data_IF_556273009705
#
_entry.id   IF_556273009705
#
_cell.length_a   1.000
_cell.length_b   1.000
_cell.length_c   1.000
_cell.angle_alpha   90.00
_cell.angle_beta   90.00
_cell.angle_gamma   90.00
#
_symmetry.space_group_name_H-M   'P 1'
#
loop_
_entity.id
_entity.type
_entity.pdbx_description
1 polymer ?
#
# COMPACT_ATOMS: atom_id res chain seq x y z
N UNK A 1 74.71 -34.80 -13.03
CA UNK A 1 73.59 -35.05 -11.98
C UNK A 1 72.29 -34.06 -12.55
N UNK A 2 71.44 -35.05 -13.04
CA UNK A 2 70.08 -34.44 -13.35
C UNK A 2 69.00 -34.14 -12.45
N UNK A 3 68.63 -32.94 -11.68
CA UNK A 3 67.82 -33.07 -10.97
C UNK A 3 66.31 -32.77 -11.62
N UNK A 4 65.33 -33.54 -11.74
CA UNK A 4 63.64 -33.38 -12.08
C UNK A 4 63.35 -32.45 -11.06
N UNK A 5 62.34 -31.54 -11.54
CA UNK A 5 61.47 -31.22 -10.52
C UNK A 5 60.40 -31.53 -11.33
N UNK A 6 59.42 -32.23 -10.25
CA UNK A 6 58.00 -32.70 -10.08
C UNK A 6 57.14 -31.28 -9.67
N UNK A 7 55.87 -31.50 -11.05
CA UNK A 7 55.08 -30.26 -10.91
C UNK A 7 53.85 -30.82 -9.83
N UNK A 8 53.75 -30.79 -9.19
CA UNK A 8 52.78 -31.02 -8.63
C UNK A 8 51.34 -30.25 -9.19
N UNK A 9 50.49 -30.53 -9.47
CA UNK A 9 48.97 -29.73 -10.31
C UNK A 9 48.28 -30.17 -9.07
N UNK A 10 47.69 -29.05 -8.54
CA UNK A 10 46.18 -29.49 -7.31
C UNK A 10 45.30 -29.34 -8.70
N UNK A 11 44.73 -29.75 -8.80
CA UNK A 11 42.93 -29.79 -9.30
C UNK A 11 42.01 -29.23 -8.51
N UNK A 12 42.00 -28.13 -8.57
CA UNK A 12 40.78 -28.04 -7.79
C UNK A 12 39.41 -28.23 -8.26
N UNK A 13 38.80 -28.70 -7.68
CA UNK A 13 37.48 -29.32 -7.98
C UNK A 13 35.97 -28.40 -7.74
N UNK A 14 35.66 -27.15 -8.72
CA UNK A 14 34.94 -26.22 -8.20
C UNK A 14 33.34 -27.22 -8.19
N UNK A 15 33.05 -27.49 -7.06
CA UNK A 15 31.60 -28.13 -6.74
C UNK A 15 30.96 -27.19 -7.30
N UNK A 16 30.12 -26.92 -8.39
CA UNK A 16 28.98 -26.19 -8.70
C UNK A 16 27.84 -26.68 -7.59
N UNK A 17 27.57 -26.18 -6.85
CA UNK A 17 26.20 -26.27 -6.11
C UNK A 17 24.73 -26.37 -6.71
N UNK A 18 24.21 -26.89 -7.81
CA UNK A 18 23.27 -26.98 -8.57
C UNK A 18 22.03 -26.60 -7.90
N UNK A 19 21.68 -25.40 -7.58
CA UNK A 19 20.59 -24.92 -6.66
C UNK A 19 19.40 -25.67 -7.32
N UNK A 20 18.64 -26.46 -6.74
CA UNK A 20 17.71 -26.75 -7.54
C UNK A 20 16.71 -25.87 -7.50
N UNK A 21 16.14 -25.63 -8.64
CA UNK A 21 15.25 -24.22 -9.39
C UNK A 21 13.84 -25.01 -8.35
N UNK A 22 13.26 -24.68 -7.64
CA UNK A 22 12.32 -24.79 -6.72
C UNK A 22 10.76 -24.69 -8.24
N UNK A 23 10.54 -25.43 -7.72
CA UNK A 23 9.06 -25.82 -8.98
C UNK A 23 8.28 -24.06 -8.08
N UNK A 24 8.01 -23.49 -9.30
CA UNK A 24 7.54 -22.11 -9.21
C UNK A 24 6.07 -22.69 -9.55
N UNK A 25 5.19 -22.20 -8.68
CA UNK A 25 3.99 -22.19 -8.45
C UNK A 25 3.15 -21.09 -9.50
N UNK A 26 4.27 -21.10 -10.40
CA UNK A 26 3.53 -19.85 -11.29
C UNK A 26 3.40 -20.87 -12.89
N UNK A 27 1.95 -20.46 -13.34
CA UNK A 27 1.60 -20.99 -14.71
C UNK A 27 2.46 -19.93 -15.82
N UNK A 28 2.51 -20.87 -17.10
CA UNK A 28 3.28 -20.28 -18.06
C UNK A 28 1.67 -19.70 -18.40
N UNK A 29 2.11 -17.89 -18.69
CA UNK A 29 1.01 -17.18 -19.20
C UNK A 29 1.19 -16.29 -20.43
N UNK A 30 0.80 -15.93 -21.46
CA UNK A 30 0.67 -15.42 -22.46
C UNK A 30 0.67 -13.79 -22.38
N UNK A 31 1.98 -13.00 -22.36
CA UNK A 31 1.41 -11.47 -22.14
C UNK A 31 0.16 -10.98 -22.70
N UNK A 32 0.35 -10.89 -24.21
CA UNK A 32 -1.59 -10.56 -24.70
C UNK A 32 -2.56 -11.13 -23.55
N UNK A 33 -2.89 -12.31 -23.32
CA UNK A 33 -4.10 -12.59 -22.62
C UNK A 33 -4.01 -12.35 -21.01
N UNK A 34 -3.07 -11.12 -20.78
CA UNK A 34 -2.91 -10.58 -19.40
C UNK A 34 -2.92 -9.20 -19.95
N UNK A 35 -3.06 -8.78 -20.97
CA UNK A 35 -3.75 -7.23 -21.13
C UNK A 35 -5.08 -7.68 -21.63
N UNK A 36 -5.19 -8.60 -22.28
CA UNK A 36 -6.97 -8.54 -22.55
C UNK A 36 -7.26 -8.77 -21.37
N UNK A 37 -7.28 -9.60 -20.59
CA UNK A 37 -7.36 -9.39 -18.96
C UNK A 37 -7.84 -7.64 -18.31
N UNK A 38 -6.36 -7.32 -18.43
CA UNK A 38 -6.87 -5.88 -17.79
C UNK A 38 -7.85 -4.98 -18.67
N UNK A 39 -7.55 -5.13 -19.72
CA UNK A 39 -8.64 -4.35 -20.78
C UNK A 39 -10.03 -4.50 -20.68
N UNK A 40 -10.29 -5.76 -20.67
CA UNK A 40 -11.87 -6.41 -20.51
C UNK A 40 -12.21 -5.77 -18.80
N UNK A 41 -11.26 -6.24 -17.91
CA UNK A 41 -11.73 -5.88 -16.68
C UNK A 41 -12.19 -3.79 -16.59
N UNK A 42 -10.76 -3.34 -17.09
CA UNK A 42 -11.04 -1.83 -17.17
C UNK A 42 -12.26 -1.57 -17.91
N UNK A 43 -12.54 -2.29 -18.68
CA UNK A 43 -13.63 -1.99 -19.72
C UNK A 43 -15.67 -2.30 -18.47
N UNK A 44 -15.53 -3.41 -18.32
CA UNK A 44 -16.68 -3.88 -16.97
C UNK A 44 -16.71 -2.46 -16.04
N UNK A 45 -15.39 -1.94 -15.65
CA UNK A 45 -15.15 -1.19 -14.34
C UNK A 45 -15.87 0.20 -14.73
N UNK A 46 -15.75 0.49 -15.87
CA UNK A 46 -15.40 2.22 -16.76
C UNK A 46 -14.68 2.65 -16.16
N UNK A 47 -13.31 2.14 -16.08
CA UNK A 47 -12.18 2.88 -15.44
C UNK A 47 -11.58 3.77 -16.60
N UNK A 48 -11.47 5.02 -16.01
CA UNK A 48 -10.95 5.80 -16.71
C UNK A 48 -9.41 5.69 -17.39
N UNK A 49 -8.77 5.02 -16.64
CA UNK A 49 -6.88 4.33 -16.69
C UNK A 49 -7.01 3.52 -15.64
N UNK A 50 -6.07 2.45 -16.08
CA UNK A 50 -5.19 1.61 -15.15
C UNK A 50 -3.94 1.57 -15.55
N UNK A 51 -3.12 1.10 -14.27
CA UNK A 51 -1.68 0.55 -14.85
C UNK A 51 -1.36 -0.88 -13.90
N UNK A 52 -0.64 -2.14 -14.89
CA UNK A 52 -0.17 -2.79 -13.94
C UNK A 52 1.24 -3.11 -14.13
N UNK A 53 1.79 -3.60 -13.31
CA UNK A 53 3.26 -3.12 -13.20
C UNK A 53 3.21 -5.20 -12.46
N UNK A 54 4.06 -6.05 -13.42
CA UNK A 54 4.33 -7.34 -13.01
C UNK A 54 5.67 -7.89 -13.55
N UNK A 55 6.72 -8.05 -12.34
CA UNK A 55 8.29 -8.13 -12.02
C UNK A 55 7.77 -9.67 -11.86
N UNK A 56 8.41 -10.91 -12.73
CA UNK A 56 8.61 -11.97 -12.16
C UNK A 56 9.94 -12.19 -12.36
N UNK A 57 10.69 -13.41 -12.39
CA UNK A 57 12.17 -13.84 -11.93
C UNK A 57 12.51 -13.77 -13.54
N UNK A 58 11.58 -13.79 -14.65
CA UNK A 58 12.38 -13.60 -15.96
C UNK A 58 12.05 -12.96 -16.63
N UNK A 59 10.72 -11.80 -15.94
CA UNK A 59 10.79 -10.65 -17.36
C UNK A 59 9.65 -9.98 -16.22
N UNK A 60 9.98 -8.34 -16.90
CA UNK A 60 8.97 -7.61 -16.37
C UNK A 60 7.71 -7.35 -17.41
N UNK A 61 6.42 -6.58 -17.36
CA UNK A 61 5.72 -6.18 -17.94
C UNK A 61 5.05 -5.20 -17.74
N UNK A 62 4.31 -4.90 -18.16
CA UNK A 62 3.81 -3.15 -18.31
C UNK A 62 2.31 -3.51 -19.15
N UNK A 63 1.00 -3.15 -18.28
CA UNK A 63 -0.12 -3.40 -18.93
C UNK A 63 -1.33 -2.21 -18.73
N UNK A 64 -1.13 -1.46 -19.50
CA UNK A 64 -1.83 -0.47 -19.49
C UNK A 64 -3.47 -0.22 -20.21
N UNK A 65 -4.55 0.64 -19.60
CA UNK A 65 -5.51 0.88 -20.48
C UNK A 65 -6.03 1.81 -20.50
N UNK A 66 -6.82 2.67 -21.20
CA UNK A 66 -7.02 4.17 -21.01
C UNK A 66 -6.16 5.10 -20.93
N UNK A 67 -6.47 6.50 -20.27
CA UNK A 67 -5.74 7.34 -20.31
C UNK A 67 -5.44 8.26 -19.01
N UNK A 68 -4.49 8.79 -18.92
CA UNK A 68 -4.13 9.55 -17.18
C UNK A 68 -5.07 10.51 -16.97
N UNK A 69 -5.79 11.04 -17.87
CA UNK A 69 -6.68 12.64 -17.73
C UNK A 69 -8.09 11.45 -18.33
N UNK A 70 -9.39 11.94 -18.54
CA UNK A 70 -10.57 11.36 -18.67
C UNK A 70 -10.85 12.06 -19.74
N UNK A 71 -11.29 11.56 -21.28
CA UNK A 71 -11.11 11.63 -22.34
C UNK A 71 -10.17 12.12 -23.08
N UNK A 72 -8.95 11.85 -22.31
CA UNK A 72 -7.38 11.95 -22.83
C UNK A 72 -7.21 11.00 -23.71
N UNK A 73 -6.17 11.05 -24.23
CA UNK A 73 -5.58 9.89 -25.23
C UNK A 73 -3.91 9.28 -24.98
N UNK A 74 -3.30 10.23 -23.60
CA UNK A 74 -1.97 9.96 -23.23
C UNK A 74 -2.08 8.25 -21.97
N UNK A 75 -1.58 7.54 -22.64
CA UNK A 75 -1.72 5.89 -21.82
C UNK A 75 -1.32 6.24 -19.97
N UNK A 76 -1.64 5.50 -19.42
CA UNK A 76 -0.66 4.98 -17.98
C UNK A 76 0.20 4.36 -18.62
N UNK A 77 1.37 4.83 -18.01
CA UNK A 77 3.00 4.46 -17.66
C UNK A 77 3.33 4.02 -16.26
N UNK A 78 4.37 3.47 -16.50
CA UNK A 78 5.25 2.81 -14.96
C UNK A 78 5.55 4.04 -14.71
N UNK A 79 6.17 5.09 -15.02
CA UNK A 79 6.77 6.15 -14.66
C UNK A 79 5.85 7.47 -13.92
N UNK A 80 4.69 6.36 -14.68
CA UNK A 80 3.06 7.86 -14.49
C UNK A 80 3.07 8.04 -12.89
N UNK A 81 3.09 9.09 -11.94
CA UNK A 81 3.21 9.57 -10.57
C UNK A 81 1.48 9.67 -10.43
N UNK A 82 1.08 9.06 -9.38
CA UNK A 82 -0.15 9.11 -8.55
C UNK A 82 -0.39 8.93 -7.39
N UNK A 83 -1.47 9.37 -6.37
CA UNK A 83 -1.51 9.09 -5.02
C UNK A 83 -1.65 7.92 -4.85
N UNK A 84 -0.59 7.18 -3.94
CA UNK A 84 -0.72 6.03 -3.06
C UNK A 84 -1.49 5.16 -2.17
N UNK A 85 -1.89 6.57 -1.32
CA UNK A 85 -3.10 6.67 -0.46
C UNK A 85 -2.67 5.28 0.37
N UNK A 86 -3.07 4.90 0.97
CA UNK A 86 -2.44 3.46 2.26
C UNK A 86 -1.58 3.27 1.99
N UNK A 87 -1.14 2.93 0.38
CA UNK A 87 0.45 2.04 0.81
C UNK A 87 1.68 2.85 1.55
N UNK A 88 1.02 4.20 1.91
CA UNK A 88 2.04 4.95 2.41
C UNK A 88 2.02 4.40 3.88
N UNK A 89 1.40 3.80 4.47
CA UNK A 89 1.37 2.91 5.89
C UNK A 89 2.44 2.10 6.14
N UNK A 90 2.97 1.11 4.77
CA UNK A 90 4.08 0.81 4.95
C UNK A 90 4.97 1.34 4.86
N UNK A 91 5.39 2.48 4.17
CA UNK A 91 6.78 3.43 4.78
C UNK A 91 6.30 3.96 6.10
N UNK A 92 5.35 4.48 6.98
CA UNK A 92 5.67 4.96 8.14
C UNK A 92 5.57 3.77 9.14
N UNK A 93 5.55 2.51 8.99
CA UNK A 93 5.25 1.34 9.66
C UNK A 93 7.09 1.02 9.79
N UNK A 94 7.46 0.49 8.76
CA UNK A 94 8.95 0.71 8.08
C UNK A 94 9.70 1.32 9.25
N UNK A 95 9.42 3.15 8.84
CA UNK A 95 10.12 4.17 9.94
C UNK A 95 10.17 3.58 11.36
N UNK A 96 9.31 3.23 11.73
CA UNK A 96 8.83 2.98 13.25
C UNK A 96 9.55 1.63 13.14
N UNK A 97 9.33 0.51 13.13
CA UNK A 97 10.44 -0.57 12.85
C UNK A 97 11.93 -0.22 13.13
N UNK A 98 12.41 0.41 11.94
CA UNK A 98 13.76 1.08 12.09
C UNK A 98 14.11 1.42 13.54
N UNK A 99 13.41 2.69 13.98
CA UNK A 99 13.73 3.27 15.73
C UNK A 99 13.80 2.30 16.68
N UNK A 100 12.89 1.14 16.35
CA UNK A 100 12.67 0.00 17.35
C UNK A 100 13.96 -0.78 17.44
N UNK A 101 14.59 -0.90 15.95
CA UNK A 101 16.09 -1.42 16.06
C UNK A 101 17.33 -0.81 16.39
N UNK A 102 16.78 0.28 16.44
CA UNK A 102 17.97 1.48 16.91
C UNK A 102 17.69 1.42 18.39
N UNK A 103 17.04 1.11 19.06
CA UNK A 103 16.38 1.23 20.50
C UNK A 103 16.00 2.64 20.84
N UNK A 104 15.23 2.88 19.98
CA UNK A 104 14.83 4.41 20.08
C UNK A 104 13.13 4.52 20.98
N UNK A 105 12.71 3.45 20.75
CA UNK A 105 11.57 3.21 20.83
C UNK A 105 11.36 1.60 20.94
N UNK A 106 10.27 1.00 21.80
CA UNK A 106 9.63 -0.26 21.78
C UNK A 106 8.09 -0.49 21.59
N UNK A 107 8.15 -1.72 21.11
CA UNK A 107 6.92 -2.11 20.38
C UNK A 107 5.75 -1.99 21.95
N UNK A 108 6.48 -2.31 22.91
CA UNK A 108 5.24 -2.54 23.79
C UNK A 108 5.76 -0.91 24.85
N UNK A 109 6.06 -0.03 24.20
CA UNK A 109 6.23 1.44 24.70
C UNK A 109 4.51 2.06 24.63
N UNK A 110 3.68 2.34 25.58
CA UNK A 110 2.69 3.00 25.46
C UNK A 110 2.47 4.24 24.88
N UNK A 111 1.71 4.52 24.09
CA UNK A 111 2.00 5.79 23.03
C UNK A 111 2.02 6.98 23.71
N UNK A 112 1.19 7.53 25.06
CA UNK A 112 1.26 8.50 26.34
C UNK A 112 3.07 8.80 26.48
N UNK A 113 3.61 7.66 26.35
CA UNK A 113 5.05 8.21 26.43
C UNK A 113 5.83 9.04 25.39
N UNK A 114 4.98 9.37 24.51
CA UNK A 114 5.54 9.92 23.32
C UNK A 114 4.26 11.38 22.73
N UNK A 115 3.30 10.87 22.48
CA UNK A 115 1.97 11.70 22.40
C UNK A 115 1.03 11.74 23.64
N UNK A 116 0.61 12.93 23.72
CA UNK A 116 -0.25 13.21 25.02
C UNK A 116 -1.17 13.48 24.60
N UNK A 117 -2.11 13.51 25.89
CA UNK A 117 -3.90 13.91 25.30
C UNK A 117 -4.71 12.67 24.43
N UNK A 118 -4.03 11.55 24.31
CA UNK A 118 -4.88 10.81 23.28
C UNK A 118 -5.47 9.65 24.20
N UNK A 119 -6.61 9.45 24.10
CA UNK A 119 -8.02 9.03 24.89
C UNK A 119 -7.17 7.20 24.98
N UNK A 120 -7.45 6.76 26.49
CA UNK A 120 -6.68 5.51 27.14
C UNK A 120 -4.83 5.57 25.87
N UNK A 121 -4.81 6.33 26.34
CA UNK A 121 -2.91 6.56 25.86
C UNK A 121 -2.04 5.46 26.33
N UNK A 122 -2.31 5.53 27.62
CA UNK A 122 -1.39 5.37 28.57
C UNK A 122 -1.56 3.28 28.23
N UNK A 123 -2.77 2.51 27.68
CA UNK A 123 -3.21 1.73 27.81
C UNK A 123 -2.90 1.08 26.50
N UNK A 124 -2.27 2.14 25.40
CA UNK A 124 -2.50 1.42 23.98
C UNK A 124 -0.84 1.51 23.84
N UNK A 125 -0.68 0.51 22.95
CA UNK A 125 1.01 0.20 22.44
C UNK A 125 1.36 0.77 21.18
N UNK A 126 2.20 0.58 20.99
CA UNK A 126 3.38 1.05 19.36
C UNK A 126 2.61 -0.38 18.59
N UNK A 127 2.43 -1.75 19.15
CA UNK A 127 2.30 -2.75 18.07
C UNK A 127 1.30 -2.64 17.75
N UNK A 128 -0.02 -2.02 19.24
CA UNK A 128 -1.16 -2.44 18.90
C UNK A 128 -1.61 -1.18 17.35
N UNK A 129 -1.12 0.15 17.47
CA UNK A 129 -1.14 1.13 16.33
C UNK A 129 -0.65 0.53 15.21
N UNK A 130 0.05 -0.28 15.18
CA UNK A 130 0.80 -0.65 13.97
C UNK A 130 -0.19 -1.95 13.20
N UNK A 131 -0.97 -2.77 14.16
CA UNK A 131 -1.75 -3.75 13.90
C UNK A 131 -2.79 -3.32 13.78
N UNK A 132 -3.39 -2.20 14.06
CA UNK A 132 -4.75 -1.49 13.80
C UNK A 132 -5.91 -2.48 15.10
N UNK A 133 -5.42 -2.23 15.91
CA UNK A 133 -6.03 -2.41 17.20
C UNK A 133 -5.66 -1.95 18.51
N UNK A 134 -5.63 -0.92 18.33
CA UNK A 134 -6.08 0.16 19.43
C UNK A 134 -7.33 0.74 19.87
N UNK A 135 -7.81 0.20 19.31
CA UNK A 135 -9.51 0.94 19.60
C UNK A 135 -9.93 2.05 19.06
N UNK A 136 -9.22 3.26 18.46
CA UNK A 136 -9.16 4.54 18.51
C UNK A 136 -10.68 4.61 17.12
N UNK A 137 -11.09 5.73 17.59
CA UNK A 137 -12.34 6.17 16.19
C UNK A 137 -11.18 6.59 15.37
N UNK A 138 -11.65 6.14 13.78
CA UNK A 138 -10.55 6.34 12.57
C UNK A 138 -11.61 7.71 12.42
N UNK A 139 -11.01 8.91 12.20
CA UNK A 139 -11.26 10.21 12.28
C UNK A 139 -11.48 10.30 10.35
N UNK A 140 -11.33 9.18 9.53
CA UNK A 140 -11.62 9.26 8.14
C UNK A 140 -13.52 9.18 7.96
N UNK A 141 -13.65 8.07 8.34
CA UNK A 141 -15.15 7.49 9.08
C UNK A 141 -15.96 9.25 9.86
N UNK A 142 -15.52 9.92 9.84
CA UNK A 142 -16.46 10.97 10.71
C UNK A 142 -17.14 11.93 9.38
N UNK A 143 -18.04 12.28 9.35
CA UNK A 143 -19.16 12.97 8.10
C UNK A 143 -18.37 14.07 7.99
N UNK A 144 -18.17 15.15 9.22
CA UNK A 144 -17.00 16.41 8.87
C UNK A 144 -16.39 16.59 8.31
N UNK A 145 -15.46 15.59 7.74
CA UNK A 145 -14.06 15.11 6.92
C UNK A 145 -14.42 15.54 5.65
N UNK A 146 -16.09 14.17 5.40
CA UNK A 146 -15.71 13.85 3.83
C UNK A 146 -16.47 15.59 3.20
N UNK A 147 -17.64 15.90 3.96
CA UNK A 147 -17.69 17.35 4.09
C UNK A 147 -17.31 18.29 3.59
N UNK A 148 -15.94 18.45 4.35
CA UNK A 148 -15.15 19.74 3.83
C UNK A 148 -14.08 19.44 2.84
N UNK A 149 -14.17 18.13 2.69
CA UNK A 149 -13.03 17.84 1.31
C UNK A 149 -13.75 18.21 -0.12
N UNK A 150 -15.51 18.14 -0.16
CA UNK A 150 -16.55 18.15 -0.98
C UNK A 150 -16.17 19.62 -1.15
N UNK A 151 -16.44 20.03 0.09
CA UNK A 151 -16.88 21.84 0.27
C UNK A 151 -15.20 22.70 -0.13
N UNK A 152 -14.49 22.64 0.37
CA UNK A 152 -13.08 23.16 0.29
C UNK A 152 -11.57 22.10 -0.21
N UNK A 153 -12.00 21.68 -0.83
CA UNK A 153 -11.29 20.32 -1.34
C UNK A 153 -9.36 20.94 -1.37
N UNK A 154 -9.23 22.04 -1.38
CA UNK A 154 -8.03 23.07 -0.75
C UNK A 154 -7.67 23.35 0.61
N UNK A 155 -8.55 22.66 1.25
CA UNK A 155 -8.32 23.25 2.99
C UNK A 155 -6.96 22.10 3.20
N UNK A 156 -6.06 22.64 3.82
CA UNK A 156 -5.09 22.03 4.74
C UNK A 156 -5.68 21.65 6.18
N UNK A 157 -5.25 20.34 6.06
CA UNK A 157 -5.37 19.79 7.68
C UNK A 157 -3.98 19.22 8.60
N UNK A 158 -4.25 20.43 9.40
CA UNK A 158 -3.01 19.63 11.04
C UNK A 158 -3.72 18.08 11.28
N UNK A 159 -2.06 17.54 11.38
CA UNK A 159 -2.30 16.45 12.54
C UNK A 159 -2.95 16.69 13.72
N UNK A 160 -2.87 17.51 14.11
CA UNK A 160 -4.01 18.06 15.77
C UNK A 160 -5.20 18.33 14.99
N UNK A 161 -5.46 18.52 14.43
CA UNK A 161 -6.97 19.18 13.92
C UNK A 161 -7.66 17.47 13.41
N UNK A 162 -7.08 16.86 13.05
CA UNK A 162 -7.58 15.35 12.46
C UNK A 162 -7.68 14.43 14.09
N UNK A 163 -6.77 15.06 15.01
CA UNK A 163 -6.78 13.97 15.90
C UNK A 163 -7.73 14.34 17.10
N UNK A 164 -8.25 15.71 16.64
CA UNK A 164 -9.45 16.43 17.27
C UNK A 164 -10.62 15.82 16.93
N UNK A 165 -10.61 15.23 15.88
CA UNK A 165 -12.04 14.92 15.06
C UNK A 165 -12.18 13.22 16.12
N UNK A 166 -10.86 12.72 15.88
CA UNK A 166 -10.90 11.64 16.50
C UNK A 166 -11.28 11.28 18.10
N UNK A 167 -10.66 12.35 18.79
CA UNK A 167 -10.55 12.24 19.96
C UNK A 167 -11.97 12.61 20.82
N UNK A 168 -13.18 13.23 19.56
CA UNK A 168 -14.52 13.52 19.87
C UNK A 168 -15.05 12.42 20.49
N UNK A 169 -14.67 11.13 19.90
CA UNK A 169 -15.62 9.85 19.82
C UNK A 169 -15.32 9.14 20.71
N UNK A 170 -15.85 7.97 21.11
CA UNK A 170 -15.42 7.12 22.67
C UNK A 170 -14.54 6.05 21.74
N UNK A 171 -13.42 5.55 22.61
CA UNK A 171 -13.32 4.25 21.50
C UNK A 171 -13.93 3.31 21.52
N UNK A 172 -13.88 2.53 20.59
CA UNK A 172 -14.63 1.57 19.81
C UNK A 172 -14.71 0.20 20.04
N UNK A 173 -13.37 0.04 20.92
CA UNK A 173 -13.12 -1.15 21.97
C UNK A 173 -11.78 -1.04 22.83
N UNK A 174 -11.85 -2.44 23.25
CA UNK A 174 -10.34 -2.37 24.59
C UNK A 174 -9.05 -2.30 23.37
N UNK A 175 -8.14 -1.60 23.76
CA UNK A 175 -6.82 -1.76 23.38
C UNK A 175 -6.83 -3.33 22.82
N UNK A 176 -6.21 -3.91 21.57
CA UNK A 176 -5.40 -5.25 21.54
C UNK A 176 -6.69 -6.43 21.79
N UNK A 177 -8.04 -6.18 21.26
CA UNK A 177 -8.86 -6.95 21.90
C UNK A 177 -9.54 -7.52 20.45
N UNK A 178 -9.64 -6.43 19.43
CA UNK A 178 -10.37 -6.41 18.17
C UNK A 178 -9.43 -5.89 16.70
N UNK A 179 -9.14 -6.16 15.90
CA UNK A 179 -8.96 -4.97 14.90
C UNK A 179 -10.38 -4.26 14.29
N UNK A 180 -9.48 -3.26 13.98
CA UNK A 180 -10.20 -2.38 13.11
C UNK A 180 -9.37 -1.33 12.15
N UNK A 181 -9.48 -1.55 11.07
CA UNK A 181 -8.67 -0.15 10.31
C UNK A 181 -9.00 1.26 10.44
N UNK A 182 -7.74 1.48 10.59
CA UNK A 182 -8.08 3.24 11.55
C UNK A 182 -6.78 3.94 11.23
N UNK A 183 -7.18 4.72 10.31
CA UNK A 183 -6.13 5.74 9.47
C UNK A 183 -5.34 6.86 11.05
N UNK A 184 -6.27 6.73 12.02
CA UNK A 184 -5.91 7.85 13.19
C UNK A 184 -4.45 7.18 14.17
N UNK A 185 -4.53 5.62 14.17
CA UNK A 185 -3.25 4.83 14.17
C UNK A 185 -1.73 5.46 13.58
N UNK A 186 -2.22 5.75 12.13
CA UNK A 186 -0.97 5.86 11.44
C UNK A 186 -0.66 7.62 11.73
N UNK A 187 -1.74 8.15 11.76
CA UNK A 187 -1.47 9.88 12.18
C UNK A 187 -0.85 10.04 13.59
N UNK A 188 -0.88 8.94 14.29
CA UNK A 188 -0.14 8.84 15.40
C UNK A 188 1.56 8.75 15.49
N UNK A 189 1.38 7.27 14.44
CA UNK A 189 2.57 6.69 14.21
C UNK A 189 3.69 7.48 13.44
N UNK A 190 3.23 8.47 12.76
CA UNK A 190 3.45 9.78 11.46
C UNK A 190 4.24 10.72 13.15
N UNK A 191 3.44 11.30 14.10
CA UNK A 191 3.90 12.33 15.03
C UNK A 191 4.69 11.30 15.45
N UNK A 192 4.73 10.12 16.06
CA UNK A 192 5.79 9.47 16.87
C UNK A 192 7.13 9.47 16.18
N UNK A 193 7.12 9.13 15.37
CA UNK A 193 8.36 9.19 14.46
C UNK A 193 8.92 10.52 14.38
N UNK A 194 8.20 11.68 13.81
CA UNK A 194 8.86 13.23 13.68
C UNK A 194 9.51 13.51 15.46
N UNK A 195 8.83 12.98 16.49
CA UNK A 195 8.85 13.18 17.57
C UNK A 195 10.57 12.51 18.07
N UNK A 196 10.48 11.18 17.90
CA UNK A 196 11.70 9.95 18.00
C UNK A 196 12.95 11.01 17.57
N UNK A 197 12.43 11.17 16.47
CA UNK A 197 13.82 11.66 14.98
C UNK A 197 13.98 13.20 14.90
N UNK A 198 13.42 14.15 15.29
CA UNK A 198 13.28 15.61 15.91
C UNK A 198 13.49 16.18 14.33
N UNK A 199 12.68 15.22 13.16
CA UNK A 199 12.38 15.74 11.88
C UNK A 199 11.14 15.88 11.23
N UNK A 200 11.04 16.45 10.44
CA UNK A 200 9.42 16.15 9.67
C UNK A 200 9.89 14.98 8.99
N UNK A 201 8.57 14.33 9.08
CA UNK A 201 8.21 13.03 8.18
C UNK A 201 8.72 12.56 7.03
N UNK A 202 8.41 13.87 5.70
CA UNK A 202 8.37 13.54 4.48
C UNK A 202 10.33 13.79 4.39
N UNK A 203 11.29 14.37 5.46
CA UNK A 203 12.66 14.64 5.46
C UNK A 203 12.80 13.18 5.95
N UNK A 204 12.34 12.35 6.91
CA UNK A 204 12.72 10.84 7.76
C UNK A 204 12.29 10.15 6.55
N UNK A 205 11.27 10.19 5.40
CA UNK A 205 10.87 9.40 4.59
C UNK A 205 11.70 9.36 3.35
N UNK A 206 12.76 10.61 3.08
CA UNK A 206 13.98 10.78 2.22
C UNK A 206 15.15 9.80 2.23
N UNK A 207 14.83 10.10 3.49
CA UNK A 207 16.52 10.27 3.88
C UNK A 207 16.65 8.72 4.53
N UNK A 208 16.12 8.03 5.09
CA UNK A 208 15.67 6.62 5.19
C UNK A 208 15.35 5.88 4.77
N UNK A 209 14.44 5.99 3.33
CA UNK A 209 13.60 5.11 2.90
C UNK A 209 13.74 5.35 1.15
N UNK A 210 13.71 6.76 1.03
CA UNK A 210 13.29 6.64 -0.62
C UNK A 210 15.43 6.83 -1.15
N UNK A 211 15.85 7.86 -0.44
CA UNK A 211 17.34 7.74 -0.97
C UNK A 211 18.11 6.39 -1.33
N UNK A 212 18.01 5.72 0.10
CA UNK A 212 18.55 4.67 0.02
C UNK A 212 18.12 3.47 -1.00
N UNK A 213 17.29 3.68 -1.12
CA UNK A 213 16.52 2.58 -2.24
C UNK A 213 16.70 3.56 -3.57
N UNK A 214 17.09 4.84 -4.09
CA UNK A 214 16.99 5.12 -5.34
C UNK A 214 15.66 5.48 -5.72
N UNK A 215 14.75 5.64 -4.89
CA UNK A 215 13.43 5.75 -5.27
C UNK A 215 12.64 7.68 -5.67
N UNK A 216 13.34 7.97 -6.89
CA UNK A 216 13.22 9.42 -7.48
C UNK A 216 12.14 9.58 -7.39
N UNK A 217 11.41 8.98 -7.62
CA UNK A 217 10.05 9.55 -8.33
C UNK A 217 9.01 9.61 -7.26
N UNK A 218 9.33 9.28 -5.57
CA UNK A 218 8.75 8.84 -4.27
C UNK A 218 8.90 10.36 -3.44
N UNK A 219 7.61 10.59 -3.47
CA UNK A 219 8.01 11.50 -2.33
C UNK A 219 6.55 11.70 -1.05
N UNK A 220 6.53 12.25 0.18
CA UNK A 220 5.53 12.82 0.91
C UNK A 220 5.76 14.28 0.41
N UNK A 221 4.65 15.04 -0.31
CA UNK A 221 4.68 15.99 -0.41
C UNK A 221 4.52 17.39 1.14
N UNK A 222 4.49 18.10 1.08
CA UNK A 222 4.12 19.43 1.75
C UNK A 222 2.73 19.14 2.31
N UNK A 223 2.27 19.64 3.37
CA UNK A 223 1.13 19.75 3.64
C UNK A 223 0.36 20.73 2.71
N UNK A 224 0.69 21.83 2.75
CA UNK A 224 0.43 22.29 1.84
C UNK A 224 0.59 22.42 0.16
N UNK A 225 0.95 21.43 0.13
CA UNK A 225 0.86 21.00 -1.04
C UNK A 225 0.13 20.07 -2.01
N UNK A 226 -0.59 20.67 -3.05
CA UNK A 226 -2.10 19.10 -4.10
C UNK A 226 -0.99 19.61 -5.07
N UNK A 227 -0.09 19.50 -5.54
CA UNK A 227 0.07 19.29 -6.46
C UNK A 227 0.96 18.01 -6.86
N UNK A 228 1.09 17.04 -7.76
CA UNK A 228 1.72 16.26 -8.67
C UNK A 228 2.91 15.86 -9.95
N UNK A 229 4.24 15.94 -9.37
CA UNK A 229 5.06 15.79 -10.22
C UNK A 229 4.45 15.03 -11.22
N UNK A 230 5.09 15.72 -12.62
CA UNK A 230 4.58 15.07 -14.03
C UNK A 230 5.72 14.15 -14.33
N UNK A 231 5.72 13.07 -15.40
CA UNK A 231 3.90 13.12 -15.86
C UNK A 231 3.44 11.69 -14.54
N UNK A 232 1.95 12.65 -14.72
CA UNK A 232 1.25 12.24 -13.47
C UNK A 232 -0.60 11.52 -14.28
N UNK A 233 -1.15 11.17 -12.99
CA UNK A 233 -2.74 10.93 -13.97
C UNK A 233 -3.64 11.77 -12.92
N UNK A 234 -4.66 12.21 -13.79
CA UNK A 234 -5.84 12.71 -12.89
C UNK A 234 -6.53 11.42 -12.10
N UNK A 235 -7.14 12.16 -10.95
CA UNK A 235 -7.92 11.61 -9.93
C UNK A 235 -9.25 11.51 -10.03
N UNK A 236 -10.18 10.70 -9.87
CA UNK A 236 -11.58 10.42 -9.97
C UNK A 236 -12.27 9.77 -8.85
N UNK A 237 -13.35 10.20 -8.41
CA UNK A 237 -14.73 9.75 -8.17
C UNK A 237 -15.90 10.19 -8.50
N UNK A 238 -17.19 9.03 -8.64
CA UNK A 238 -18.61 9.43 -8.57
C UNK A 238 -18.93 10.45 -6.43
N UNK A 239 -19.56 11.60 -7.38
CA UNK A 239 -20.03 11.79 -5.96
C UNK A 239 -19.41 12.12 -4.85
N UNK A 240 -19.71 12.15 -3.55
CA UNK A 240 -18.83 12.53 -2.38
C UNK A 240 -17.72 12.08 -1.97
N UNK A 241 -16.71 12.36 -1.14
CA UNK A 241 -15.58 11.87 -0.65
C UNK A 241 -16.04 10.94 0.56
N UNK A 242 -17.37 10.89 0.98
CA UNK A 242 -17.68 9.80 1.51
C UNK A 242 -17.55 8.54 1.14
N UNK A 243 -17.98 8.40 -0.23
CA UNK A 243 -17.92 7.02 -0.68
C UNK A 243 -16.34 6.32 -0.77
N UNK A 244 -15.12 7.21 -0.58
CA UNK A 244 -13.59 6.77 -0.33
C UNK A 244 -13.71 6.76 1.18
N UNK A 245 -13.81 7.33 2.10
CA UNK A 245 -13.55 7.45 3.51
C UNK A 245 -14.18 7.02 4.27
N UNK A 246 -15.81 6.10 4.04
CA UNK A 246 -16.45 5.78 4.79
C UNK A 246 -16.61 4.32 4.32
N UNK A 247 -16.16 3.84 3.14
CA UNK A 247 -17.04 2.81 2.36
C UNK A 247 -18.59 2.98 2.14
N UNK A 248 -19.08 3.85 1.79
CA UNK A 248 -20.68 4.38 2.05
C UNK A 248 -21.01 3.87 0.76
N UNK A 249 -22.27 3.47 0.52
CA UNK A 249 -22.16 2.48 -0.81
C UNK A 249 -23.04 3.42 -1.89
N UNK A 250 -22.60 3.03 -3.24
CA UNK A 250 -23.62 4.03 -4.46
C UNK A 250 -24.53 4.16 -3.92
N UNK A 251 -25.62 5.31 -3.98
CA UNK A 251 -26.63 5.00 -4.29
C UNK A 251 -27.49 4.65 -5.67
N UNK A 252 -28.83 3.94 -6.22
CA UNK A 252 -28.83 3.54 -7.26
C UNK A 252 -29.01 4.40 -8.80
N UNK A 253 -29.66 4.91 -8.08
CA UNK A 253 -29.68 6.69 -9.21
C UNK A 253 -28.62 7.13 -9.58
N UNK A 254 -27.56 7.26 -8.67
CA UNK A 254 -25.98 7.78 -8.91
C UNK A 254 -25.54 5.92 -9.83
N UNK A 255 -25.70 5.21 -9.57
CA UNK A 255 -24.85 3.91 -10.35
C UNK A 255 -25.86 3.99 -11.82
N UNK A 256 -26.99 4.52 -11.87
CA UNK A 256 -27.94 4.11 -13.49
C UNK A 256 -27.28 5.53 -14.19
N UNK A 257 -27.20 6.55 -13.38
CA UNK A 257 -26.89 8.19 -14.16
C UNK A 257 -25.40 7.96 -14.67
N UNK A 258 -24.11 7.16 -14.05
CA UNK A 258 -22.62 7.23 -14.01
C UNK A 258 -23.22 5.86 -15.51
N UNK A 259 -23.72 4.90 -15.29
CA UNK A 259 -23.64 3.83 -16.22
C UNK A 259 -24.39 4.41 -17.79
N UNK A 260 -25.23 5.27 -17.42
CA UNK A 260 -25.61 5.71 -18.56
C UNK A 260 -24.47 6.74 -19.59
N UNK A 261 -23.48 7.44 -18.58
CA UNK A 261 -22.58 8.14 -18.87
C UNK A 261 -23.46 9.30 -18.75
N UNK A 262 -24.73 9.90 -17.83
CA UNK A 262 -25.32 11.10 -18.27
C UNK A 262 -24.86 11.77 -17.17
N UNK A 263 -24.33 10.93 -15.46
CA UNK A 263 -23.34 11.52 -14.53
C UNK A 263 -21.49 11.03 -15.23
N UNK A 264 -20.97 11.78 -14.67
CA UNK A 264 -19.69 11.88 -14.74
C UNK A 264 -18.90 12.07 -13.58
N UNK A 265 -17.76 11.43 -13.40
CA UNK A 265 -17.21 11.45 -12.34
C UNK A 265 -15.97 12.92 -11.58
N UNK A 266 -16.22 13.47 -10.75
CA UNK A 266 -14.83 14.11 -10.18
C UNK A 266 -14.41 14.49 -10.33
N UNK A 267 -13.56 15.58 -10.91
CA UNK A 267 -11.52 15.43 -10.68
C UNK A 267 -10.93 15.62 -9.46
N UNK A 268 -10.98 14.93 -8.53
CA UNK A 268 -10.51 15.09 -7.23
C UNK A 268 -8.81 15.51 -7.64
N UNK A 269 -7.95 15.64 -8.26
CA UNK A 269 -6.83 15.41 -8.65
C UNK A 269 -5.93 16.65 -7.85
N UNK A 270 -6.53 17.90 -7.55
CA UNK A 270 -6.20 18.80 -6.80
C UNK A 270 -7.09 18.92 -5.48
N UNK A 271 -7.39 18.18 -5.06
CA UNK A 271 -7.94 17.75 -3.66
C UNK A 271 -6.71 17.79 -2.55
N UNK A 272 -6.70 18.33 -1.73
CA UNK A 272 -4.90 18.48 -0.65
C UNK A 272 -4.94 17.77 0.38
N UNK A 273 -3.91 16.77 -0.09
CA UNK A 273 -3.71 15.33 0.88
C UNK A 273 -3.33 15.63 2.19
N UNK A 274 -3.19 16.42 2.61
CA UNK A 274 -3.19 16.99 4.31
C UNK A 274 -3.69 16.36 5.36
N UNK A 275 -4.69 15.45 5.14
CA UNK A 275 -5.75 14.93 5.81
C UNK A 275 -5.12 13.31 6.15
N UNK A 276 -4.63 12.97 4.56
CA UNK A 276 -3.46 11.60 4.74
C UNK A 276 -3.09 11.57 5.43
N UNK A 277 -1.86 12.43 4.67
CA UNK A 277 0.04 12.55 5.86
C UNK A 277 0.80 11.17 5.48
N UNK A 278 0.95 10.57 7.35
CA UNK A 278 1.34 9.68 7.55
C UNK A 278 0.67 8.04 7.42
N UNK A 279 -0.54 8.33 6.88
CA UNK A 279 -2.05 7.67 6.67
C UNK A 279 -1.69 7.21 5.31
N UNK A 280 -1.16 7.63 4.39
CA UNK A 280 -1.52 8.06 2.99
C UNK A 280 -1.09 9.06 2.02
N UNK A 281 -0.50 10.52 2.61
CA UNK A 281 -0.58 10.70 1.86
C UNK A 281 0.94 10.89 0.57
N UNK A 282 1.30 9.73 0.41
CA UNK A 282 2.61 9.64 -0.22
C UNK A 282 2.35 10.05 -1.76
N UNK A 283 2.93 10.40 -2.66
CA UNK A 283 3.35 10.05 -4.25
C UNK A 283 4.07 9.37 -4.49
N UNK A 284 3.80 8.26 -5.80
CA UNK A 284 4.90 7.31 -6.14
C UNK A 284 4.71 7.20 -7.48
N UNK A 285 4.97 6.24 -8.31
CA UNK A 285 5.24 5.53 -9.40
C UNK A 285 5.01 4.04 -9.15
N UNK A 286 4.51 2.88 -10.29
CA UNK A 286 4.66 1.85 -9.70
C UNK A 286 5.94 1.25 -9.92
N UNK A 287 6.88 1.60 -11.10
CA UNK A 287 8.31 1.57 -10.58
C UNK A 287 9.03 1.70 -9.38
N UNK A 288 8.94 2.78 -8.81
CA UNK A 288 9.55 2.89 -7.47
C UNK A 288 8.64 1.94 -6.51
N UNK A 289 7.58 2.19 -6.39
CA UNK A 289 6.29 1.16 -5.92
C UNK A 289 6.87 -0.74 -5.40
N UNK A 290 7.53 -0.90 -6.92
CA UNK A 290 7.88 -2.66 -6.94
C UNK A 290 9.22 -2.39 -6.38
N UNK A 291 10.33 -1.43 -6.73
CA UNK A 291 11.28 -1.25 -6.23
C UNK A 291 11.07 -1.14 -4.13
N UNK A 292 10.47 -0.63 -4.00
CA UNK A 292 9.96 -0.51 -2.51
C UNK A 292 9.56 -1.74 -1.90
N UNK A 293 8.24 -2.56 -2.60
CA UNK A 293 8.07 -4.13 -2.02
C UNK A 293 8.98 -5.31 -2.31
N UNK A 294 10.01 -4.89 -3.30
CA UNK A 294 10.59 -5.97 -3.56
C UNK A 294 11.69 -5.64 -1.82
N UNK A 295 12.22 -4.51 -1.43
CA UNK A 295 13.00 -3.91 -0.79
C UNK A 295 12.39 -4.68 0.80
N UNK A 296 11.87 -3.82 0.93
CA UNK A 296 10.84 -4.08 2.75
C UNK A 296 10.23 -5.89 2.44
N UNK A 297 10.03 -6.27 1.46
CA UNK A 297 9.50 -7.96 2.02
C UNK A 297 10.76 -8.80 2.16
N UNK A 298 11.91 -8.12 0.84
CA UNK A 298 13.05 -8.59 0.82
C UNK A 298 14.38 -9.10 1.78
N UNK A 299 14.00 -7.60 2.61
CA UNK A 299 14.98 -7.76 3.65
C UNK A 299 16.26 -6.58 3.73
N UNK A 300 15.66 -6.00 2.80
CA UNK A 300 17.24 -4.64 2.49
C UNK A 300 16.87 -3.77 3.42
N UNK A 301 16.21 -3.64 4.24
CA UNK A 301 15.81 -2.44 5.42
C UNK A 301 15.85 -2.65 6.12
N UNK A 302 15.36 -3.70 6.91
CA UNK A 302 15.75 -3.94 8.33
C UNK A 302 16.76 -5.12 8.39
N UNK A 303 17.42 -5.03 9.78
CA UNK A 303 18.20 -6.67 10.35
C UNK A 303 17.19 -7.26 10.31
N UNK A 304 18.23 -8.39 10.14
CA UNK A 304 17.68 -10.06 9.90
C UNK A 304 16.66 -10.14 10.70
N UNK A 305 16.58 -10.03 12.45
CA UNK A 305 15.92 -10.13 13.62
C UNK A 305 14.72 -9.26 13.27
N UNK A 306 14.58 -7.95 13.28
CA UNK A 306 14.00 -7.11 13.08
C UNK A 306 12.76 -7.60 11.68
N UNK A 307 13.41 -8.13 10.37
CA UNK A 307 13.08 -8.62 9.07
C UNK A 307 12.07 -9.48 10.03
N UNK A 308 12.57 -10.60 10.65
CA UNK A 308 11.78 -11.85 10.72
C UNK A 308 10.11 -11.40 11.59
N UNK A 309 10.29 -10.16 12.47
CA UNK A 309 9.67 -9.66 13.76
C UNK A 309 8.37 -9.26 12.76
N UNK A 310 8.64 -8.16 11.46
CA UNK A 310 7.86 -7.70 10.23
C UNK A 310 7.18 -8.89 9.92
N UNK A 311 8.23 -10.34 9.29
CA UNK A 311 7.44 -10.65 8.36
C UNK A 311 6.31 -11.36 9.44
N UNK A 312 6.69 -12.17 10.30
CA UNK A 312 5.44 -12.81 11.29
C UNK A 312 4.49 -12.07 11.88
N UNK A 313 4.42 -10.77 11.82
CA UNK A 313 3.34 -10.08 12.97
C UNK A 313 2.26 -10.08 12.05
N UNK A 314 1.75 -10.69 10.79
CA UNK A 314 0.72 -10.50 10.27
C UNK A 314 -0.22 -11.07 11.36
N UNK A 315 -1.16 -10.97 12.01
CA UNK A 315 -2.37 -11.97 12.88
C UNK A 315 -3.70 -11.44 12.25
N UNK A 316 -4.86 -12.88 12.45
CA UNK A 316 -5.86 -13.00 11.63
C UNK A 316 -6.50 -11.09 12.52
N UNK A 317 -7.05 -10.89 11.02
CA UNK A 317 -8.14 -9.41 11.13
C UNK A 317 -9.27 -10.23 12.20
N UNK A 318 -9.83 -11.05 11.71
CA UNK A 318 -10.79 -11.58 12.41
C UNK A 318 -10.33 -13.29 12.90
N UNK A 319 -10.33 -13.14 14.59
CA UNK A 319 -9.67 -14.85 14.93
C UNK A 319 -10.77 -15.92 14.54
N UNK A 320 -12.04 -15.30 14.62
CA UNK A 320 -13.02 -16.92 13.87
C UNK A 320 -12.56 -17.24 12.66
N UNK A 321 -11.66 -16.40 11.39
CA UNK A 321 -11.41 -17.05 10.67
C UNK A 321 -10.46 -17.10 10.42
N UNK A 322 -9.54 -17.57 10.95
CA UNK A 322 -7.62 -18.15 10.69
C UNK A 322 -7.35 -17.74 9.27
N UNK A 323 -7.63 -18.15 8.06
CA UNK A 323 -7.89 -18.48 7.13
C UNK A 323 -7.91 -17.09 6.30
N UNK A 324 -8.60 -16.01 7.18
CA UNK A 324 -8.98 -15.19 6.06
C UNK A 324 -8.18 -14.06 5.98
N UNK A 325 -8.46 -12.87 6.18
CA UNK A 325 -7.36 -11.30 6.00
C UNK A 325 -6.45 -11.51 7.13
N UNK A 326 -5.21 -11.21 6.71
CA UNK A 326 -4.21 -10.72 8.38
C UNK A 326 -3.43 -9.60 7.77
N UNK A 327 -3.22 -9.04 9.44
CA UNK A 327 -2.78 -7.22 9.36
C UNK A 327 -1.86 -7.66 10.30
N UNK A 328 -0.83 -6.81 10.04
CA UNK A 328 0.58 -6.87 10.43
C UNK A 328 1.17 -5.48 10.95
N UNK A 329 2.19 -5.29 10.61
CA UNK A 329 3.23 -4.02 10.94
C UNK A 329 3.05 -2.66 9.94
N UNK A 330 2.13 -2.29 9.53
CA UNK A 330 1.32 -1.90 8.37
C UNK A 330 1.78 -2.72 7.03
N UNK A 331 1.42 -4.00 6.93
CA UNK A 331 1.49 -4.82 5.78
C UNK A 331 -0.06 -5.93 6.04
N UNK A 332 -0.17 -6.29 4.97
CA UNK A 332 -1.26 -7.56 5.09
C UNK A 332 -1.00 -8.14 4.17
N UNK A 333 -1.27 -9.30 4.76
CA UNK A 333 -0.77 -10.78 4.08
C UNK A 333 -2.34 -11.54 3.36
N UNK A 334 -1.85 -11.86 2.18
CA UNK A 334 -3.23 -12.98 1.15
C UNK A 334 -2.24 -14.61 1.27
N UNK A 335 -3.00 -15.57 1.93
CA UNK A 335 -2.18 -16.92 1.71
C UNK A 335 -3.18 -17.26 0.91
N UNK A 336 -2.64 -18.37 -0.09
CA UNK A 336 -3.35 -19.00 -1.63
C UNK A 336 -2.27 -20.24 -1.68
N UNK A 337 -2.66 -21.58 -1.28
CA UNK A 337 -1.70 -22.60 -1.35
C UNK A 337 -0.63 -22.71 -0.70
N UNK A 338 0.54 -22.65 -1.69
CA UNK A 338 1.87 -22.64 -0.32
C UNK A 338 2.81 -21.31 -0.72
N UNK A 339 1.85 -20.45 -1.77
CA UNK A 339 2.29 -18.92 -1.75
C UNK A 339 1.77 -17.54 -0.54
N UNK A 340 2.28 -16.92 -0.24
CA UNK A 340 2.56 -15.70 0.31
C UNK A 340 2.08 -14.52 -0.28
N UNK A 341 1.37 -13.37 0.07
CA UNK A 341 1.88 -12.55 -0.93
C UNK A 341 1.93 -11.28 0.49
N UNK A 342 2.58 -10.59 0.67
CA UNK A 342 2.54 -9.38 1.60
C UNK A 342 1.99 -7.80 0.42
N UNK A 343 1.13 -7.59 1.27
CA UNK A 343 0.51 -6.44 0.12
C UNK A 343 -0.25 -5.43 0.98
N UNK A 344 -0.17 -4.29 0.35
CA UNK A 344 -1.47 -3.45 0.99
C UNK A 344 -2.22 -2.34 -0.41
N UNK A 345 -2.81 -2.49 -0.21
CA UNK A 345 -3.93 -1.22 -0.49
C UNK A 345 -3.92 -0.40 -0.60
N UNK A 346 -4.23 1.06 -1.47
CA UNK A 346 -4.40 2.39 -1.51
C UNK A 346 -5.85 2.69 -1.92
N UNK A 347 -6.74 3.62 -1.04
CA UNK A 347 -7.85 4.26 -1.22
C UNK A 347 -8.15 5.84 -0.87
N UNK A 348 -8.34 6.51 -1.76
CA UNK A 348 -8.22 8.19 -1.60
C UNK A 348 -9.34 8.72 -3.01
N UNK A 349 -9.60 9.31 -2.62
CA UNK A 349 -10.40 10.58 -3.36
C UNK A 349 -9.56 10.90 -4.81
N UNK A 350 -10.23 10.18 -5.55
CA UNK A 350 -9.30 9.93 -6.96
C UNK A 350 -8.11 8.71 -7.58
N UNK A 351 -8.01 7.68 -6.35
CA UNK A 351 -7.19 6.86 -6.73
C UNK A 351 -7.19 5.63 -6.24
N UNK A 352 -6.95 4.65 -6.62
CA UNK A 352 -6.92 3.04 -6.08
C UNK A 352 -5.93 2.38 -6.31
N UNK A 353 -5.17 1.54 -5.38
CA UNK A 353 -4.37 1.45 -6.00
C UNK A 353 -3.94 -0.30 -5.06
N UNK A 354 -3.16 -1.26 -5.47
CA UNK A 354 -2.58 -2.13 -5.00
C UNK A 354 -0.92 -2.66 -5.23
N UNK A 355 -0.19 -2.90 -4.09
CA UNK A 355 1.20 -3.29 -4.09
C UNK A 355 1.33 -4.31 -3.30
N UNK A 356 2.09 -5.55 -3.96
CA UNK A 356 2.21 -6.73 -3.37
C UNK A 356 3.36 -7.11 -3.85
N UNK A 357 3.97 -8.42 -2.94
CA UNK A 357 5.28 -9.12 -3.65
C UNK A 357 4.94 -10.53 -2.55
N UNK A 358 5.32 -11.44 -3.74
CA UNK A 358 5.65 -13.12 -3.49
C UNK A 358 7.15 -13.13 -3.22
N UNK A 359 7.99 -13.54 -2.07
CA UNK A 359 8.93 -13.70 -1.56
C UNK A 359 9.26 -15.28 -2.19
N UNK A 360 8.29 -15.64 -2.44
CA UNK A 360 8.77 -17.64 -2.51
C UNK A 360 8.84 -17.62 -4.05
N UNK A 361 7.91 -17.10 -5.07
CA UNK A 361 8.06 -16.90 -6.61
C UNK A 361 8.95 -15.37 -7.13
N UNK A 362 9.67 -14.79 -6.22
CA UNK A 362 9.51 -13.72 -6.71
C UNK A 362 8.96 -12.74 -7.42
N UNK A 363 7.68 -12.72 -7.48
CA UNK A 363 6.74 -11.93 -8.03
C UNK A 363 6.40 -10.90 -7.01
N UNK A 364 6.31 -9.53 -8.02
CA UNK A 364 5.66 -8.38 -7.69
C UNK A 364 5.15 -7.89 -8.51
N UNK A 365 3.29 -7.42 -7.89
CA UNK A 365 2.33 -6.96 -8.44
C UNK A 365 1.94 -5.65 -8.27
N UNK A 366 2.24 -4.72 -8.87
CA UNK A 366 1.80 -3.32 -8.64
C UNK A 366 0.23 -2.54 -9.52
N UNK A 367 -0.54 -2.75 -8.83
CA UNK A 367 -2.20 -1.95 -9.89
C UNK A 367 -2.63 -0.48 -9.76
N UNK A 368 -2.96 0.58 -10.35
CA UNK A 368 -3.32 1.40 -9.70
C UNK A 368 -4.51 1.82 -10.81
N UNK A 369 -5.32 2.30 -9.98
CA UNK A 369 -6.26 2.99 -11.10
C UNK A 369 -6.70 4.35 -11.20
N UNK A 370 -6.95 5.67 -11.97
CA UNK A 370 -7.62 6.67 -11.57
C UNK A 370 -8.90 7.11 -11.21
N UNK A 371 -9.49 5.98 -10.92
CA UNK A 371 -11.02 6.15 -10.44
C UNK A 371 -10.71 5.31 -9.04
N UNK A 372 -11.60 5.99 -7.39
CA UNK A 372 -11.46 5.60 -6.55
C UNK A 372 -12.53 4.02 -5.83
N UNK A 373 -13.09 3.68 -6.33
CA UNK A 373 -13.99 3.34 -6.36
C UNK A 373 -15.28 2.76 -7.63
N UNK A 374 -15.77 1.47 -8.08
CA UNK A 374 -16.11 1.34 -9.29
C UNK A 374 -18.01 1.53 -8.96
N UNK A 375 -18.27 1.14 -9.76
CA UNK A 375 -19.59 1.32 -9.37
C UNK A 375 -20.41 0.34 -8.96
N UNK A 376 -19.92 -1.23 -9.11
CA UNK A 376 -20.07 -1.97 -7.70
C UNK A 376 -19.98 -1.79 -6.70
N UNK A 377 -19.43 -0.92 -6.16
CA UNK A 377 -18.98 -0.67 -4.86
C UNK A 377 -17.52 -1.06 -4.59
N UNK A 378 -17.23 -1.54 -5.38
CA UNK A 378 -15.46 -2.35 -5.06
C UNK A 378 -13.75 -1.42 -5.47
N UNK A 379 -13.15 -2.03 -4.53
CA UNK A 379 -11.88 -1.40 -5.01
C UNK A 379 -11.73 -1.89 -6.52
N UNK A 380 -11.33 -0.70 -7.62
CA UNK A 380 -11.14 -1.30 -8.53
C UNK A 380 -9.62 -1.77 -8.76
N UNK A 381 -8.96 -1.85 -8.44
CA UNK A 381 -7.37 -2.19 -8.51
C UNK A 381 -7.19 -3.62 -7.53
N UNK A 382 -7.60 -3.94 -6.89
CA UNK A 382 -8.38 -5.37 -6.08
C UNK A 382 -8.95 -6.10 -7.26
N UNK A 383 -9.84 -5.58 -7.82
CA UNK A 383 -11.01 -6.86 -8.20
C UNK A 383 -9.20 -6.83 -9.85
N UNK A 384 -8.68 -6.01 -10.51
CA UNK A 384 -7.82 -6.29 -11.59
C UNK A 384 -6.66 -7.50 -11.02
N UNK A 385 -6.09 -6.97 -9.61
CA UNK A 385 -5.30 -7.63 -8.93
C UNK A 385 -5.76 -8.77 -8.79
N UNK A 386 -6.76 -9.42 -8.58
CA UNK A 386 -7.62 -10.81 -8.77
C UNK A 386 -7.31 -11.91 -9.56
N UNK A 387 -7.72 -10.64 -10.59
CA UNK A 387 -7.92 -11.18 -11.88
C UNK A 387 -6.17 -11.91 -12.48
N UNK A 388 -5.45 -11.01 -12.57
CA UNK A 388 -4.14 -11.14 -12.54
C UNK A 388 -3.38 -12.18 -11.95
N UNK A 389 -3.26 -12.49 -10.69
CA UNK A 389 -3.08 -13.77 -10.05
C UNK A 389 -3.77 -14.95 -9.79
N UNK A 390 -5.14 -15.17 -10.82
CA UNK A 390 -5.82 -16.00 -10.78
C UNK A 390 -4.98 -16.38 -12.24
N UNK A 391 -5.03 -15.96 -12.93
CA UNK A 391 -4.04 -16.24 -14.44
C UNK A 391 -2.43 -16.59 -14.31
N UNK A 392 -1.78 -16.06 -13.41
CA UNK A 392 -0.45 -16.39 -13.35
C UNK A 392 -0.24 -17.16 -12.36
N UNK A 393 -1.03 -17.66 -11.00
CA UNK A 393 -0.42 -18.85 -10.15
C UNK A 393 -1.61 -19.70 -10.41
N UNK A 394 -1.00 -21.25 -9.92
CA UNK A 394 -1.49 -22.67 -10.03
C UNK A 394 -2.05 -22.69 -9.79
N UNK A 395 -2.44 -21.89 -8.08
CA UNK A 395 -3.98 -22.04 -7.10
C UNK A 395 -4.35 -20.67 -7.10
N UNK A 396 -5.31 -20.41 -7.24
CA UNK A 396 -6.22 -19.32 -7.57
C UNK A 396 -6.36 -18.71 -5.98
N UNK A 397 -6.48 -17.58 -5.52
CA UNK A 397 -6.57 -17.04 -4.42
C UNK A 397 -8.16 -16.69 -4.74
N UNK A 398 -9.05 -16.89 -5.78
CA UNK A 398 -10.37 -16.35 -5.88
C UNK A 398 -11.14 -17.59 -5.05
N UNK A 399 -10.47 -19.06 -5.00
CA UNK A 399 -10.85 -20.48 -4.97
C UNK A 399 -11.05 -21.02 -4.02
N UNK A 400 -10.07 -20.01 -2.91
CA UNK A 400 -10.26 -20.19 -0.83
C UNK A 400 -11.40 -19.32 -0.75
N UNK A 401 -11.72 -18.20 -1.37
CA UNK A 401 -13.07 -17.19 -0.69
C UNK A 401 -14.30 -17.87 -0.56
N UNK A 402 -14.55 -19.55 -1.64
CA UNK A 402 -15.74 -19.62 -1.12
C UNK A 402 -16.02 -20.63 -0.54
#
# INVERSE_FOLDING_TARGET
>A
MTTRNLAIVVAVACSFCATAASATNLKSFDPVALQDIVEATAKELMLPGTMVLLRTPQREFVFGYGATELGGTTPPRADTHFRIASNTKTMTAAVIVLLAQEGKLRFDDPISKYVSGVPNGVNITISELLKMRSGLFNYTTAPELAESLDHDPARVWTTKELLAIAFKHPPVFAPGTEYDYCNTNYALLGLIAEEVEGAPLARIFRDRLFGPLGMKDTLLPASTSNSIPAPYANGYLYGSSSYALADAPYPADLIAAAGTGTLKPNDDTGQNPSYALAAGGVISTADDLGTWMRALVGGKILDADYQRQWLDSPEPEDPSKPLGGKYGYGIAQLRFGPNSLYFHGGEMPGYNSFMGYDPLNDVTLIVWTNLTVSLDGKPPANSVMLKMLDRIYTVSPLQQSR
#
